data_IF_317056990694
#
_entry.id   IF_317056990694
#
_cell.length_a   1.000
_cell.length_b   1.000
_cell.length_c   1.000
_cell.angle_alpha   90.00
_cell.angle_beta   90.00
_cell.angle_gamma   90.00
#
_symmetry.space_group_name_H-M   'P 1'
#
loop_
_entity.id
_entity.type
_entity.pdbx_description
1 polymer ?
#
# COMPACT_ATOMS: atom_id res chain seq x y z
N UNK A 1 24.01 -13.38 -9.44
CA UNK A 1 22.65 -13.67 -9.02
C UNK A 1 22.29 -11.89 -8.72
N UNK A 2 21.58 -11.41 -9.27
CA UNK A 2 20.62 -10.52 -8.73
C UNK A 2 20.49 -10.25 -7.51
N UNK A 3 20.55 -9.49 -6.19
CA UNK A 3 20.24 -9.80 -5.06
C UNK A 3 18.94 -8.95 -5.12
N UNK A 4 17.98 -9.70 -4.60
CA UNK A 4 16.50 -9.07 -4.51
C UNK A 4 16.98 -7.99 -4.00
N UNK A 5 16.37 -6.85 -4.64
CA UNK A 5 16.80 -5.02 -4.03
C UNK A 5 15.41 -5.33 -3.16
N UNK A 6 15.77 -4.21 -2.21
CA UNK A 6 15.27 -3.66 -1.01
C UNK A 6 14.07 -3.57 -1.24
N UNK A 7 13.60 -3.15 -2.68
CA UNK A 7 11.39 -2.93 -2.70
C UNK A 7 10.91 -4.34 -2.07
N UNK A 8 10.10 -4.23 -1.65
CA UNK A 8 8.95 -5.23 -1.52
C UNK A 8 7.90 -4.81 -2.00
N UNK A 9 6.79 -5.91 -3.03
CA UNK A 9 6.18 -5.29 -3.00
C UNK A 9 4.62 -5.94 -1.93
N UNK A 10 3.72 -4.50 -1.78
CA UNK A 10 2.95 -4.71 -0.54
C UNK A 10 1.66 -4.27 -0.96
N UNK A 11 0.43 -5.08 -0.22
CA UNK A 11 -1.03 -4.52 -0.78
C UNK A 11 -1.50 -3.45 0.12
N UNK A 12 -2.21 -2.59 -0.03
CA UNK A 12 -2.95 -1.12 1.09
C UNK A 12 -4.46 -1.62 0.06
N UNK A 13 -4.94 -1.87 1.18
CA UNK A 13 -6.52 -1.97 1.32
C UNK A 13 -7.37 -0.80 1.34
N UNK A 14 -8.33 0.06 1.05
CA UNK A 14 -8.85 0.61 1.43
C UNK A 14 -9.42 0.08 2.87
N UNK A 15 -9.72 1.80 3.42
CA UNK A 15 -9.93 1.29 4.84
C UNK A 15 -12.37 1.52 5.03
N UNK A 16 -12.58 1.42 3.61
CA UNK A 16 -14.49 1.85 3.85
C UNK A 16 -14.74 1.23 2.74
N UNK A 17 -13.89 0.99 1.77
CA UNK A 17 -14.06 -0.31 0.58
C UNK A 17 -13.37 -2.02 0.57
N UNK A 18 -13.59 -2.58 -0.37
CA UNK A 18 -13.04 -3.69 -0.93
C UNK A 18 -11.95 -3.59 -1.58
N UNK A 19 -11.23 -2.34 -2.24
CA UNK A 19 -10.14 -1.73 -3.40
C UNK A 19 -9.25 -1.60 -2.53
N UNK A 20 -8.18 -2.19 -3.67
CA UNK A 20 -7.20 -2.73 -2.97
C UNK A 20 -6.14 -1.76 -4.21
N UNK A 21 -4.82 -1.52 -3.98
CA UNK A 21 -4.03 -0.83 -4.55
C UNK A 21 -2.64 -2.16 -4.55
N UNK A 22 -1.31 -2.41 -4.91
CA UNK A 22 -0.44 -2.82 -5.53
C UNK A 22 0.49 -1.84 -5.17
N UNK A 23 1.31 -1.93 -4.45
CA UNK A 23 2.36 -0.69 -4.48
C UNK A 23 4.07 -1.55 -3.85
N UNK A 24 4.99 -0.58 -4.21
CA UNK A 24 6.21 -1.19 -4.13
C UNK A 24 6.87 -0.03 -2.79
N UNK A 25 7.37 -1.00 -1.40
CA UNK A 25 7.69 -0.19 -0.07
C UNK A 25 9.38 -0.62 -0.66
N UNK A 26 9.90 0.75 0.32
CA UNK A 26 11.35 -0.01 0.65
C UNK A 26 11.47 -0.35 2.01
N UNK A 27 11.96 -1.59 2.70
CA UNK A 27 11.88 -2.20 3.54
C UNK A 27 12.97 -1.71 4.47
N UNK A 28 14.04 -0.86 3.94
CA UNK A 28 14.94 -0.20 5.26
C UNK A 28 14.81 1.45 5.38
N UNK A 29 13.66 2.16 4.19
CA UNK A 29 13.72 3.32 4.56
C UNK A 29 11.97 3.42 5.48
N UNK A 30 11.77 2.78 5.01
CA UNK A 30 9.54 2.28 5.99
C UNK A 30 9.64 0.85 6.22
N UNK A 31 10.11 0.89 7.88
CA UNK A 31 9.85 -0.18 8.40
C UNK A 31 8.55 -0.62 8.95
N UNK A 32 7.65 1.12 9.44
CA UNK A 32 6.46 0.55 9.90
C UNK A 32 5.30 0.61 8.94
N UNK A 33 4.69 0.21 9.54
CA UNK A 33 2.85 0.05 8.34
C UNK A 33 2.76 1.06 7.70
N UNK A 34 2.67 1.50 6.15
CA UNK A 34 1.97 2.17 5.39
C UNK A 34 0.28 2.54 5.12
N UNK A 35 0.42 3.97 5.92
CA UNK A 35 -0.57 4.33 5.86
C UNK A 35 -0.92 5.53 4.50
N UNK A 36 -1.69 5.75 3.68
CA UNK A 36 -1.90 6.54 2.76
C UNK A 36 -3.13 7.11 2.41
N UNK A 37 -3.30 8.71 2.43
CA UNK A 37 -4.49 8.59 1.75
C UNK A 37 -4.33 8.78 0.15
N UNK A 38 -5.32 7.62 -0.33
CA UNK A 38 -5.81 7.56 -1.85
C UNK A 38 -7.28 7.36 -2.52
N UNK A 39 -7.60 7.94 -3.62
CA UNK A 39 -8.77 7.65 -4.00
C UNK A 39 -9.21 6.21 -4.43
N UNK A 40 -10.23 6.20 -3.71
CA UNK A 40 -11.64 5.07 -3.77
C UNK A 40 -12.48 5.09 -4.97
N UNK A 41 -12.23 4.51 -5.92
CA UNK A 41 -13.24 4.20 -6.89
C UNK A 41 -14.71 3.64 -7.07
N UNK A 42 -14.61 3.59 -5.69
CA UNK A 42 -15.80 2.48 -5.33
C UNK A 42 -16.78 3.36 -4.46
N UNK A 43 -16.03 4.18 -3.52
CA UNK A 43 -16.55 5.11 -2.60
C UNK A 43 -16.56 6.83 -2.96
N UNK A 44 -16.16 6.65 -4.35
CA UNK A 44 -15.65 8.17 -5.31
C UNK A 44 -14.81 9.17 -4.42
N UNK A 45 -14.14 9.25 -3.51
CA UNK A 45 -13.29 9.49 -2.65
C UNK A 45 -12.08 9.37 -1.98
N UNK A 46 -11.32 10.45 -1.31
CA UNK A 46 -10.33 10.00 -1.27
C UNK A 46 -10.41 9.53 0.71
N UNK A 47 -9.60 8.92 0.34
CA UNK A 47 -9.91 7.70 1.96
C UNK A 47 -8.57 7.24 2.15
N UNK A 48 -8.38 6.43 3.35
CA UNK A 48 -7.09 6.01 4.05
C UNK A 48 -6.72 4.07 3.50
N UNK A 49 -5.91 4.19 3.46
CA UNK A 49 -5.03 2.74 2.60
C UNK A 49 -4.71 2.39 3.85
N UNK A 50 -4.60 1.03 3.91
CA UNK A 50 -3.59 0.66 5.41
C UNK A 50 -3.17 -0.75 4.51
N UNK A 51 -1.49 -0.71 4.71
CA UNK A 51 -0.99 -1.58 4.48
C UNK A 51 -1.39 -3.13 4.59
N UNK A 52 -1.69 -4.35 3.96
CA UNK A 52 -2.29 -5.23 4.29
C UNK A 52 -1.44 -6.58 3.94
N UNK A 53 -1.06 -7.48 4.81
CA UNK A 53 0.24 -8.42 4.41
C UNK A 53 -0.12 -9.19 3.31
#
# INVERSE_FOLDING_TARGET
MAKKGNRILVKMRSSESGHMYYTFKNRMNTTTRLELRKYDPIVRKHVVYKETK
#
